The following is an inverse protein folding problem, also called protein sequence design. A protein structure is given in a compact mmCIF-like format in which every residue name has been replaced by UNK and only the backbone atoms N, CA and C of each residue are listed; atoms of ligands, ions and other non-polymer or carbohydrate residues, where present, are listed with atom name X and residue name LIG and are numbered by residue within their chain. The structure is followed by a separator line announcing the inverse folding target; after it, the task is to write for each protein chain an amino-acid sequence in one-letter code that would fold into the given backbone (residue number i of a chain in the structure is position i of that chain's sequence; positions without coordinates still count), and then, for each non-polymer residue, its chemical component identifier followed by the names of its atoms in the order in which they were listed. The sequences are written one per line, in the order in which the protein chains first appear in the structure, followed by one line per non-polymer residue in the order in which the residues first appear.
data_IF_842789445014
#
_entry.id   IF_842789445014
#
_cell.length_a   1.000
_cell.length_b   1.000
_cell.length_c   1.000
_cell.angle_alpha   90.00
_cell.angle_beta   90.00
_cell.angle_gamma   90.00
#
_symmetry.space_group_name_H-M   'P 1'
#
loop_
_entity.id
_entity.type
_entity.pdbx_description
1 polymer ?
#
# COMPACT_ATOMS: atom_id res chain seq x y z
N UNK A 1 -20.54 -4.35 -13.02
CA UNK A 1 -19.51 -4.82 -13.85
C UNK A 1 -18.33 -4.68 -13.07
N UNK A 2 -17.95 -3.68 -12.84
CA UNK A 2 -16.27 -4.01 -12.38
C UNK A 2 -16.19 -5.64 -11.21
N UNK A 3 -17.18 -5.36 -10.41
CA UNK A 3 -17.19 -6.49 -9.58
C UNK A 3 -16.87 -8.48 -10.25
N UNK A 4 -17.54 -7.94 -11.43
CA UNK A 4 -18.32 -9.68 -12.49
C UNK A 4 -16.64 -9.70 -12.81
N UNK A 5 -15.67 -8.34 -13.37
CA UNK A 5 -14.25 -8.78 -14.18
C UNK A 5 -13.46 -9.19 -12.77
N UNK A 6 -13.14 -8.71 -11.66
CA UNK A 6 -12.73 -9.24 -10.33
C UNK A 6 -13.01 -10.77 -10.18
N UNK A 7 -13.84 -11.70 -10.46
CA UNK A 7 -14.04 -12.89 -9.99
C UNK A 7 -13.87 -13.79 -11.51
N UNK A 8 -13.33 -13.30 -12.64
CA UNK A 8 -12.67 -14.35 -13.78
C UNK A 8 -11.29 -14.22 -13.38
N UNK A 9 -10.52 -15.63 -13.44
CA UNK A 9 -9.17 -15.60 -13.83
C UNK A 9 -9.15 -15.19 -15.47
N UNK A 10 -8.83 -13.90 -15.65
CA UNK A 10 -8.60 -13.45 -16.60
C UNK A 10 -7.33 -12.87 -17.18
N UNK A 11 -6.70 -13.35 -17.89
CA UNK A 11 -5.25 -12.73 -18.41
C UNK A 11 -5.66 -11.66 -19.34
N UNK A 12 -7.16 -11.12 -19.66
CA UNK A 12 -6.98 -9.51 -20.41
C UNK A 12 -7.34 -8.27 -19.33
N UNK A 13 -7.34 -8.82 -17.81
CA UNK A 13 -6.61 -7.78 -16.82
C UNK A 13 -5.14 -7.18 -17.31
N UNK A 14 -4.29 -8.28 -17.30
CA UNK A 14 -3.18 -7.43 -17.67
C UNK A 14 -2.44 -6.66 -18.91
N UNK A 15 -4.22 -6.51 -19.82
CA UNK A 15 -4.19 -5.81 -21.08
C UNK A 15 -4.91 -4.86 -21.32
N UNK A 16 -5.66 -4.68 -20.30
CA UNK A 16 -6.55 -3.40 -20.08
C UNK A 16 -5.94 -2.39 -19.73
N UNK A 17 -5.69 -0.62 -20.76
CA UNK A 17 -4.83 0.08 -19.83
C UNK A 17 -5.62 0.57 -18.88
N UNK A 18 -6.68 0.45 -18.94
CA UNK A 18 -7.67 1.03 -17.34
C UNK A 18 -7.22 0.76 -16.19
N UNK A 19 -6.67 -0.61 -16.45
CA UNK A 19 -6.45 -1.33 -14.98
C UNK A 19 -4.94 -1.30 -14.16
N UNK A 20 -3.88 0.09 -15.35
CA UNK A 20 -2.81 -0.07 -14.97
C UNK A 20 -2.41 1.46 -13.94
N UNK A 21 -1.51 1.44 -13.39
CA UNK A 21 -1.36 2.78 -12.44
C UNK A 21 0.18 2.68 -12.32
N UNK A 22 1.17 3.58 -12.27
CA UNK A 22 1.76 3.40 -12.03
C UNK A 22 2.18 3.98 -10.16
N UNK A 23 3.33 3.69 -10.03
CA UNK A 23 3.70 4.22 -8.40
C UNK A 23 3.95 5.96 -8.51
N UNK A 24 3.86 6.06 -8.88
CA UNK A 24 3.96 7.90 -8.66
C UNK A 24 2.12 8.98 -9.02
N UNK A 25 1.48 7.74 -9.77
CA UNK A 25 0.26 8.19 -9.63
C UNK A 25 -0.82 7.54 -8.73
N UNK A 26 -0.29 6.36 -7.97
CA UNK A 26 -1.27 6.06 -7.05
C UNK A 26 -0.82 6.57 -5.73
N UNK A 27 0.64 7.50 -5.65
CA UNK A 27 1.22 7.81 -4.61
C UNK A 27 0.31 9.37 -4.40
N UNK A 28 -0.19 10.11 -5.81
CA UNK A 28 -0.60 11.03 -5.78
C UNK A 28 -2.41 11.21 -5.02
N UNK A 29 -2.38 10.04 -5.66
CA UNK A 29 -4.18 9.07 -5.26
C UNK A 29 -4.02 9.17 -3.82
N UNK A 30 -2.69 8.59 -2.82
CA UNK A 30 -2.87 8.07 -1.78
C UNK A 30 -2.89 10.10 -0.93
N UNK A 31 -1.75 10.99 -1.87
CA UNK A 31 -2.17 12.52 -1.35
C UNK A 31 -3.37 12.82 -1.10
N UNK A 32 -4.21 12.86 -2.35
CA UNK A 32 -5.16 13.49 -2.80
C UNK A 32 -6.12 12.44 -1.12
N UNK A 33 -6.22 11.59 -1.17
CA UNK A 33 -6.94 11.13 -0.38
C UNK A 33 -6.52 11.59 1.38
N UNK A 34 -5.15 11.91 1.50
CA UNK A 34 -5.04 12.57 2.95
C UNK A 34 -5.48 13.70 3.29
N UNK A 35 -5.08 14.47 2.18
CA UNK A 35 -5.36 15.74 2.21
C UNK A 35 -7.13 16.08 2.20
N UNK A 36 -8.06 14.78 1.45
CA UNK A 36 -9.09 15.23 1.48
C UNK A 36 -9.96 15.94 -0.11
N UNK A 37 -8.92 16.11 -1.07
CA UNK A 37 -9.09 16.57 -2.30
C UNK A 37 -9.87 15.33 -2.37
N UNK A 38 -11.69 15.70 -2.90
CA UNK A 38 -12.97 15.34 -3.63
C UNK A 38 -13.19 14.34 -2.84
N UNK A 39 -13.07 13.77 -1.68
CA UNK A 39 -13.76 13.30 -0.46
C UNK A 39 -14.33 14.37 0.21
N UNK A 40 -15.78 14.03 1.04
CA UNK A 40 -15.99 14.32 2.05
C UNK A 40 -15.19 14.19 3.29
N UNK A 41 -15.70 14.55 4.57
CA UNK A 41 -14.61 14.11 5.83
C UNK A 41 -14.97 12.87 6.57
N UNK A 42 -16.13 12.56 5.79
CA UNK A 42 -16.67 11.24 6.39
C UNK A 42 -16.71 9.98 5.86
N UNK A 43 -16.20 10.24 4.33
CA UNK A 43 -15.50 9.35 3.54
C UNK A 43 -14.39 9.15 3.20
N UNK A 44 -13.86 10.09 3.71
CA UNK A 44 -12.29 10.00 4.15
C UNK A 44 -11.67 9.49 5.55
N UNK A 45 -12.64 9.90 5.98
CA UNK A 45 -12.40 8.84 7.43
C UNK A 45 -12.93 7.19 7.25
N UNK A 46 -13.83 7.45 6.68
CA UNK A 46 -14.60 5.99 6.79
C UNK A 46 -13.24 5.34 5.76
N UNK A 47 -12.93 5.54 4.90
CA UNK A 47 -11.93 5.12 3.52
C UNK A 47 -10.85 4.45 4.33
N UNK A 48 -9.91 5.58 5.02
CA UNK A 48 -8.80 5.61 6.01
C UNK A 48 -8.92 4.68 7.23
N UNK A 49 -9.97 4.65 8.09
CA UNK A 49 -10.63 3.02 8.73
C UNK A 49 -10.47 2.05 8.28
N UNK A 50 -11.38 1.82 7.34
CA UNK A 50 -11.39 0.77 6.33
C UNK A 50 -10.04 0.13 6.21
N UNK A 51 -8.87 1.08 5.20
CA UNK A 51 -7.71 0.56 5.07
C UNK A 51 -7.00 -0.16 6.45
N UNK A 52 -7.13 0.70 7.21
CA UNK A 52 -6.71 0.38 9.00
C UNK A 52 -6.81 -0.86 9.32
N UNK A 53 -8.32 -1.69 8.41
CA UNK A 53 -8.91 -2.91 9.15
C UNK A 53 -8.11 -4.19 8.35
N UNK A 54 -7.06 -3.75 7.26
CA UNK A 54 -6.68 -4.64 5.65
C UNK A 54 -6.21 -5.72 6.31
N UNK A 55 -6.12 -6.70 6.28
CA UNK A 55 -5.70 -8.04 6.97
C UNK A 55 -4.76 -8.82 5.82
N UNK A 56 -5.45 -8.27 4.31
CA UNK A 56 -4.35 -9.22 3.71
C UNK A 56 -3.21 -8.68 3.58
N UNK A 57 -1.94 -9.45 3.06
CA UNK A 57 -0.36 -9.16 2.56
C UNK A 57 0.12 -8.92 4.14
N UNK A 58 -0.20 -9.81 5.45
CA UNK A 58 0.71 -8.97 6.83
C UNK A 58 2.19 -9.71 6.61
N UNK A 59 2.68 -9.72 5.77
CA UNK A 59 4.38 -10.05 5.50
C UNK A 59 4.64 -9.21 4.80
N UNK A 60 3.48 -7.63 3.91
CA UNK A 60 4.34 -6.57 3.04
C UNK A 60 4.60 -5.44 3.63
N UNK A 61 3.65 -4.30 4.13
CA UNK A 61 3.90 -3.16 4.59
C UNK A 61 4.27 -3.41 6.34
N UNK A 62 3.32 -4.16 6.28
CA UNK A 62 3.94 -4.42 8.01
C UNK A 62 4.26 -5.25 8.37
N UNK A 63 5.10 -6.33 7.43
CA UNK A 63 5.84 -7.63 7.54
C UNK A 63 6.97 -7.21 8.68
N UNK A 64 7.81 -6.30 8.65
CA UNK A 64 9.15 -5.61 9.03
C UNK A 64 9.23 -4.66 10.11
N UNK A 65 7.76 -4.02 10.19
CA UNK A 65 7.54 -2.71 11.56
C UNK A 65 7.51 -3.49 12.88
N UNK A 66 8.01 -2.48 13.37
CA UNK A 66 7.56 -2.73 14.98
C UNK A 66 6.14 -2.94 15.24
N UNK A 67 6.02 -3.95 16.38
CA UNK A 67 4.62 -4.41 16.56
C UNK A 67 3.60 -3.11 17.13
N UNK A 68 2.28 -3.22 16.76
CA UNK A 68 1.62 -2.26 16.61
C UNK A 68 1.80 -0.56 16.16
N UNK A 69 2.60 -0.83 15.40
CA UNK A 69 2.77 0.36 14.33
C UNK A 69 1.34 0.69 13.63
N UNK A 70 0.50 1.66 13.37
CA UNK A 70 -0.29 1.87 12.91
C UNK A 70 0.52 2.02 11.40
N UNK A 71 -1.32 0.94 10.25
CA UNK A 71 -0.64 1.13 8.91
C UNK A 71 -2.41 0.83 8.73
N UNK A 72 -2.42 1.96 7.40
CA UNK A 72 -3.73 2.21 6.94
C UNK A 72 -3.13 1.55 5.09
N UNK A 73 -3.67 0.42 5.12
CA UNK A 73 -3.03 -0.26 3.91
C UNK A 73 -4.06 -0.80 2.63
N UNK A 74 -3.90 -0.96 1.17
CA UNK A 74 -4.22 -1.74 0.20
C UNK A 74 -3.50 -2.73 -0.65
N UNK A 75 -3.87 -4.19 -0.55
CA UNK A 75 -2.82 -5.11 -1.34
C UNK A 75 -3.65 -5.34 -2.70
N UNK A 76 -2.95 -6.05 -3.99
CA UNK A 76 -2.76 -6.05 -4.84
C UNK A 76 -2.19 -7.31 -4.93
N UNK A 77 -2.67 -8.89 -5.36
CA UNK A 77 -2.39 -9.84 -6.10
C UNK A 77 -2.59 -10.58 -6.85
N UNK A 78 -1.81 -10.47 -8.19
CA UNK A 78 -2.16 -11.27 -9.16
C UNK A 78 -0.71 -11.93 -10.06
N UNK A 79 -0.64 -12.95 -10.67
CA UNK A 79 0.38 -13.64 -11.23
C UNK A 79 1.42 -12.82 -11.44
N UNK A 80 2.35 -12.96 -10.56
CA UNK A 80 3.58 -12.60 -10.47
C UNK A 80 3.69 -11.19 -10.09
N UNK A 81 2.66 -10.41 -9.80
CA UNK A 81 2.58 -8.87 -8.67
C UNK A 81 2.16 -9.14 -7.53
N UNK A 82 2.96 -8.95 -6.74
CA UNK A 82 2.53 -8.57 -5.21
C UNK A 82 2.94 -7.01 -4.86
N UNK A 83 1.37 -6.16 -4.61
CA UNK A 83 1.58 -5.18 -4.45
C UNK A 83 1.12 -4.35 -2.99
N UNK A 84 1.47 -2.98 -2.69
CA UNK A 84 0.98 -2.66 -1.46
C UNK A 84 1.22 -1.34 -1.38
N UNK A 85 0.45 -0.64 -0.88
CA UNK A 85 0.04 1.06 -0.91
C UNK A 85 -0.63 1.02 0.32
N UNK A 86 -0.52 2.71 1.22
CA UNK A 86 -0.81 2.57 2.28
C UNK A 86 -0.09 3.47 3.00
N UNK A 87 -0.47 4.22 3.93
CA UNK A 87 0.47 5.27 5.14
C UNK A 87 0.54 4.32 6.24
N UNK A 88 1.83 4.46 6.74
CA UNK A 88 2.24 4.32 7.87
C UNK A 88 2.66 5.42 8.52
N UNK A 89 1.87 5.50 10.52
CA UNK A 89 1.89 6.41 11.51
C UNK A 89 3.21 6.17 12.06
N UNK A 90 4.26 6.92 12.21
CA UNK A 90 5.41 6.84 13.35
C UNK A 90 4.73 6.87 14.78
N UNK A 91 5.66 7.17 15.94
CA UNK A 91 5.07 7.01 17.09
C UNK A 91 4.62 8.51 18.22
N UNK A 92 5.35 9.27 16.82
CA UNK A 92 5.47 10.64 17.44
C UNK A 92 4.37 11.12 16.34
N UNK A 93 3.39 10.79 16.07
CA UNK A 93 2.20 10.74 15.38
C UNK A 93 2.39 11.65 13.63
N UNK A 94 3.35 11.59 13.08
CA UNK A 94 3.74 11.86 11.81
C UNK A 94 3.22 10.73 11.20
N UNK A 95 2.81 10.86 9.64
CA UNK A 95 2.51 9.95 8.65
C UNK A 95 2.78 9.95 7.51
N UNK A 96 4.00 8.84 6.69
CA UNK A 96 3.88 9.29 5.18
C UNK A 96 3.34 8.33 4.67
N UNK A 97 2.81 8.39 2.90
CA UNK A 97 2.26 7.44 2.31
C UNK A 97 4.03 6.51 1.47
N UNK A 98 3.53 5.22 1.30
CA UNK A 98 4.00 4.51 0.39
C UNK A 98 3.60 3.79 -0.38
N UNK A 99 4.33 3.46 -1.14
CA UNK A 99 3.77 2.88 -2.36
C UNK A 99 4.83 2.04 -3.22
N UNK A 100 4.55 0.59 -3.18
CA UNK A 100 5.74 -0.75 -3.77
C UNK A 100 4.55 -1.01 -4.58
N UNK A 101 4.98 -1.31 -5.77
CA UNK A 101 4.13 -1.95 -6.69
C UNK A 101 5.71 -3.03 -7.37
N UNK A 102 5.62 -4.56 -7.37
CA UNK A 102 5.86 -5.37 -8.17
C UNK A 102 5.32 -5.92 -9.58
N UNK A 103 6.43 -6.66 -10.43
CA UNK A 103 5.73 -6.82 -11.49
C UNK A 103 6.49 -7.73 -12.46
N UNK A 104 5.61 -8.50 -13.29
CA UNK A 104 6.85 -9.54 -13.57
C UNK A 104 7.72 -10.40 -13.26
N UNK A 105 7.38 -10.80 -12.14
CA UNK A 105 8.46 -11.50 -10.44
C UNK A 105 7.97 -12.97 -11.03
N UNK A 106 9.06 -13.56 -11.53
CA UNK A 106 9.60 -15.15 -11.34
C UNK A 106 9.88 -15.51 -9.82
N UNK A 107 10.00 -14.58 -8.64
CA UNK A 107 10.46 -15.33 -7.74
C UNK A 107 8.98 -15.79 -6.73
N UNK A 108 9.26 -16.24 -5.47
CA UNK A 108 8.16 -16.24 -4.85
C UNK A 108 7.27 -15.27 -4.23
N UNK A 109 5.72 -15.44 -4.21
CA UNK A 109 5.17 -14.77 -3.21
C UNK A 109 5.71 -14.00 -1.98
N UNK A 110 6.57 -15.05 -1.43
CA UNK A 110 7.12 -14.66 0.09
C UNK A 110 8.31 -13.84 0.09
N UNK A 111 8.83 -14.03 -1.37
CA UNK A 111 9.98 -13.62 -1.20
C UNK A 111 9.76 -11.65 -1.90
N UNK A 112 8.60 -11.75 -2.59
CA UNK A 112 8.36 -10.39 -2.85
C UNK A 112 7.47 -9.76 -1.25
N UNK A 113 6.60 -10.22 -0.92
CA UNK A 113 6.13 -9.85 0.38
C UNK A 113 7.24 -9.39 1.04
N UNK A 114 8.41 -9.96 1.73
CA UNK A 114 9.68 -9.52 2.17
C UNK A 114 10.28 -8.53 1.52
N UNK A 115 10.47 -8.43 0.25
CA UNK A 115 10.75 -7.08 -0.48
C UNK A 115 10.43 -6.10 -0.03
N UNK A 116 8.89 -5.92 -0.13
CA UNK A 116 7.37 -4.89 0.28
C UNK A 116 8.53 -4.58 2.24
N UNK A 117 8.72 -5.50 2.71
CA UNK A 117 8.59 -5.57 4.18
C UNK A 117 9.51 -4.37 3.99
N UNK A 118 10.84 -5.09 3.45
CA UNK A 118 12.22 -4.65 3.75
C UNK A 118 12.27 -2.71 4.10
N UNK A 119 11.97 -3.03 2.09
CA UNK A 119 11.14 -1.45 1.73
C UNK A 119 10.65 -0.20 2.54
N UNK A 120 9.73 -0.94 3.14
CA UNK A 120 8.68 -0.48 4.55
C UNK A 120 9.76 -0.13 5.40
N UNK A 121 10.47 -1.07 6.08
CA UNK A 121 11.07 -0.81 7.35
C UNK A 121 11.80 0.28 6.81
N UNK A 122 13.11 0.05 5.82
CA UNK A 122 13.93 0.78 5.60
C UNK A 122 13.25 2.44 5.89
N UNK A 123 12.19 2.55 5.20
CA UNK A 123 11.76 4.16 5.14
C UNK A 123 11.51 4.45 6.24
N UNK A 124 10.15 3.52 7.31
CA UNK A 124 10.46 3.73 8.40
C UNK A 124 11.19 4.08 9.62
N UNK A 125 12.52 3.62 9.13
CA UNK A 125 13.88 3.79 10.59
C UNK A 125 14.39 5.24 9.79
N UNK A 126 14.07 5.20 8.51
CA UNK A 126 14.92 7.03 8.01
C UNK A 126 13.74 8.02 8.27
N UNK A 127 12.75 7.24 8.42
CA UNK A 127 12.04 8.75 8.49
C UNK A 127 11.58 9.36 10.50
N UNK A 128 11.72 7.80 11.33
CA UNK A 128 12.30 7.65 12.64
C UNK A 128 13.06 8.06 12.95
N UNK A 129 14.59 8.03 12.74
CA UNK A 129 15.77 9.05 12.77
C UNK A 129 15.85 9.88 12.52
N UNK A 130 15.14 10.51 11.55
CA UNK A 130 15.68 12.19 11.49
C UNK A 130 14.53 12.82 12.30
N UNK A 131 13.57 11.84 13.04
CA UNK A 131 12.64 13.10 13.90
C UNK A 131 13.80 13.42 14.98
N UNK A 132 14.47 12.74 15.43
CA UNK A 132 15.08 12.46 16.70
C UNK A 132 16.25 13.74 16.47
N UNK A 133 16.54 14.12 15.46
CA UNK A 133 18.19 15.09 14.84
C UNK A 133 17.47 16.32 14.71
N UNK A 134 16.14 16.70 15.37
CA UNK A 134 16.06 18.13 15.68
C UNK A 134 15.56 18.00 17.07
#
# INVERSE_FOLDING_TARGET
TLLLKMTQPNMEFEKDPRDHSTPKAMLQLLLAIDSGKGLSAKSREFLLATMSRTHTGPGRLKGLLPKGTPVAHKTGTIGGVANDVGFITLPDGRRFAIVVFTNSSTTSTADQDRAIAEISRSLYDLYYLTAQSK
#
